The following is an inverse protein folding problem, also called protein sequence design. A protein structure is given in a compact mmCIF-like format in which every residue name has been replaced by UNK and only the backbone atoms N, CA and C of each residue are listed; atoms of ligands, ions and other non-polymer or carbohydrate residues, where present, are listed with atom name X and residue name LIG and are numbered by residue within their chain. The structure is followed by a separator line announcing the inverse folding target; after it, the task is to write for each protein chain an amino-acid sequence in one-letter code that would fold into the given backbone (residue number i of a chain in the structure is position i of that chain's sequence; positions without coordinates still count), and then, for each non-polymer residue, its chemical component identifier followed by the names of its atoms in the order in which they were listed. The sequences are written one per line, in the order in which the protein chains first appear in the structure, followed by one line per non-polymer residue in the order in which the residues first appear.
data_IF_580521541433
#
_entry.id   IF_580521541433
#
_cell.length_a   1.000
_cell.length_b   1.000
_cell.length_c   1.000
_cell.angle_alpha   90.00
_cell.angle_beta   90.00
_cell.angle_gamma   90.00
#
_symmetry.space_group_name_H-M   'P 1'
#
loop_
_entity.id
_entity.type
_entity.pdbx_description
1 polymer ?
#
# COMPACT_ATOMS: atom_id res chain seq x y z
N UNK A 1 0.85 -23.35 -5.51
CA UNK A 1 0.80 -23.78 -3.80
C UNK A 1 2.49 -22.71 -3.16
N UNK A 2 3.60 -22.81 -4.64
CA UNK A 2 4.89 -22.01 -3.70
C UNK A 2 4.37 -20.39 -3.34
N UNK A 3 4.01 -19.78 -4.42
CA UNK A 3 3.83 -18.26 -4.17
C UNK A 3 2.95 -17.71 -3.09
N UNK A 4 2.23 -18.93 -2.29
CA UNK A 4 0.46 -18.79 -1.53
C UNK A 4 1.60 -18.87 -0.34
N UNK A 5 2.84 -20.05 0.17
CA UNK A 5 3.55 -20.19 1.02
C UNK A 5 4.38 -19.16 1.67
N UNK A 6 4.99 -18.45 -0.10
CA UNK A 6 5.23 -17.34 0.35
C UNK A 6 4.86 -16.00 1.02
N UNK A 7 3.47 -16.08 1.22
CA UNK A 7 2.84 -14.71 1.21
C UNK A 7 2.30 -14.80 2.62
N UNK A 8 2.34 -15.82 3.19
CA UNK A 8 1.75 -16.47 4.68
C UNK A 8 3.14 -16.19 5.61
N UNK A 9 4.35 -16.90 4.89
CA UNK A 9 5.39 -16.58 5.55
C UNK A 9 6.04 -15.17 6.10
N UNK A 10 5.66 -14.17 4.95
CA UNK A 10 5.64 -12.62 4.89
C UNK A 10 4.79 -12.47 6.28
N UNK A 11 3.60 -12.41 5.92
CA UNK A 11 2.18 -12.59 7.34
C UNK A 11 3.14 -12.58 8.76
N UNK A 12 3.37 -14.07 8.61
CA UNK A 12 3.91 -14.59 10.27
C UNK A 12 5.31 -13.40 10.28
N UNK A 13 6.27 -13.35 9.55
CA UNK A 13 7.35 -11.88 9.94
C UNK A 13 6.32 -11.21 10.24
N UNK A 14 5.26 -10.12 9.73
CA UNK A 14 4.37 -8.99 10.31
C UNK A 14 4.33 -9.28 11.41
N UNK A 15 3.30 -10.37 11.88
CA UNK A 15 3.03 -10.61 13.27
C UNK A 15 3.96 -10.95 14.30
N UNK A 16 5.01 -11.57 13.52
CA UNK A 16 6.41 -11.74 14.84
C UNK A 16 6.91 -10.24 15.00
N UNK A 17 6.53 -9.40 13.90
CA UNK A 17 7.17 -7.78 14.24
C UNK A 17 5.96 -6.76 14.67
N UNK A 18 4.90 -7.07 14.80
CA UNK A 18 3.53 -6.10 15.55
C UNK A 18 4.35 -6.86 16.84
N UNK A 19 4.22 -8.00 17.57
CA UNK A 19 4.20 -8.59 18.75
C UNK A 19 5.84 -7.81 19.09
N UNK A 20 7.03 -7.88 18.70
CA UNK A 20 8.19 -7.42 18.89
C UNK A 20 7.94 -5.54 18.83
N UNK A 21 7.46 -5.39 18.06
CA UNK A 21 6.85 -3.77 18.24
C UNK A 21 5.93 -2.93 19.50
N UNK A 22 5.22 -4.00 19.39
CA UNK A 22 3.88 -3.55 20.71
C UNK A 22 4.66 -3.72 22.05
N UNK A 23 6.04 -4.59 22.33
CA UNK A 23 6.75 -5.05 23.42
C UNK A 23 7.91 -3.77 23.40
N UNK A 24 8.06 -3.36 22.92
CA UNK A 24 9.27 -2.15 23.03
C UNK A 24 7.98 -0.73 22.88
N UNK A 25 7.16 -0.36 22.37
CA UNK A 25 6.31 0.70 22.53
C UNK A 25 5.46 0.79 23.86
N UNK A 26 4.97 -0.70 24.30
CA UNK A 26 4.25 -0.20 24.85
C UNK A 26 5.02 -0.80 26.58
N UNK A 27 5.06 -0.81 27.36
CA UNK A 27 5.57 -1.02 28.50
C UNK A 27 5.64 -2.14 29.36
N UNK A 28 4.31 -2.34 28.95
CA UNK A 28 2.52 -3.64 28.97
C UNK A 28 2.62 -4.69 28.14
N UNK A 29 2.87 -5.61 27.73
CA UNK A 29 2.01 -6.49 26.61
C UNK A 29 0.76 -7.07 26.72
N UNK A 30 -0.11 -6.11 26.73
CA UNK A 30 -2.20 -6.40 26.87
C UNK A 30 -2.09 -6.36 25.94
N UNK A 31 -2.97 -7.22 25.32
CA UNK A 31 -3.59 -7.64 24.04
C UNK A 31 -4.37 -6.60 23.28
N UNK A 32 -4.62 -5.67 24.17
CA UNK A 32 -5.52 -4.16 22.99
C UNK A 32 -3.99 -3.47 22.49
N UNK A 33 -2.53 -3.75 22.74
CA UNK A 33 -1.20 -2.72 22.18
C UNK A 33 -1.07 -3.65 21.35
N UNK A 34 -1.16 -4.90 21.36
CA UNK A 34 -1.03 -6.08 20.12
C UNK A 34 -1.87 -5.54 18.81
N UNK A 35 -3.43 -5.17 19.15
CA UNK A 35 -4.36 -5.04 18.44
C UNK A 35 -4.47 -3.61 17.99
N UNK A 36 -3.65 -2.74 18.13
CA UNK A 36 -3.57 -1.39 18.53
C UNK A 36 -1.82 -1.41 17.18
N UNK A 37 -1.12 -1.69 17.45
CA UNK A 37 -0.18 -2.01 16.60
C UNK A 37 -0.19 -2.52 15.60
N UNK A 38 -1.47 -3.95 15.05
CA UNK A 38 -1.56 -4.31 14.14
C UNK A 38 -2.61 -3.57 13.46
N UNK A 39 -3.51 -2.32 14.07
CA UNK A 39 -4.55 -1.43 13.17
C UNK A 39 -3.92 -0.61 12.30
N UNK A 40 -2.45 -0.14 12.88
CA UNK A 40 -1.45 0.84 12.35
C UNK A 40 -0.85 0.14 11.15
N UNK A 41 -0.61 -0.99 11.57
CA UNK A 41 -0.21 -1.68 10.16
C UNK A 41 -1.07 -1.95 8.97
N UNK A 42 -2.38 -2.16 9.40
CA UNK A 42 -3.23 -2.58 8.54
C UNK A 42 -3.85 -1.43 7.44
N UNK A 43 -4.03 -0.31 8.08
CA UNK A 43 -3.76 1.29 7.75
C UNK A 43 -3.12 2.03 7.15
N UNK A 44 -1.53 1.18 7.24
CA UNK A 44 -0.31 1.45 6.24
C UNK A 44 -0.76 0.68 5.13
N UNK A 45 -1.31 -0.98 5.25
CA UNK A 45 -0.66 -1.69 3.75
C UNK A 45 -2.08 -1.51 3.08
N UNK A 46 -3.57 -0.74 3.44
CA UNK A 46 -4.66 -0.37 2.70
C UNK A 46 -4.02 0.98 1.97
N UNK A 47 -3.71 1.68 2.83
CA UNK A 47 -3.44 2.92 1.72
C UNK A 47 -2.10 2.72 0.85
N UNK A 48 -1.40 1.97 1.19
CA UNK A 48 -0.67 1.94 -0.02
C UNK A 48 -1.12 0.88 -1.21
N UNK A 49 -1.95 0.26 -1.02
CA UNK A 49 -3.15 -0.75 -1.64
C UNK A 49 -3.65 0.13 -2.78
N UNK A 50 -4.42 1.12 -1.91
CA UNK A 50 -5.71 2.38 -2.28
C UNK A 50 -4.44 2.79 -3.66
N UNK A 51 -3.46 3.61 -2.92
CA UNK A 51 -2.63 4.36 -3.33
C UNK A 51 -2.17 3.39 -5.35
N UNK A 52 -1.68 2.46 -4.85
CA UNK A 52 -1.24 1.19 -5.85
C UNK A 52 -2.15 1.03 -7.13
N UNK A 53 -3.56 0.87 -6.41
CA UNK A 53 -5.33 1.15 -7.36
C UNK A 53 -5.07 2.42 -8.27
N UNK A 54 -5.20 3.47 -7.13
CA UNK A 54 -5.39 4.96 -7.74
C UNK A 54 -4.61 5.05 -8.93
N UNK A 55 -2.98 4.78 -8.20
CA UNK A 55 -1.77 5.23 -9.70
C UNK A 55 -2.02 4.07 -10.98
N UNK A 56 -2.41 2.98 -10.52
CA UNK A 56 -2.72 1.79 -12.01
C UNK A 56 -3.72 2.19 -12.51
N UNK A 57 -4.88 2.61 -11.98
CA UNK A 57 -6.21 3.32 -12.97
C UNK A 57 -6.14 4.41 -13.67
N UNK A 58 -5.00 5.02 -14.03
CA UNK A 58 -4.24 6.14 -14.53
C UNK A 58 -5.08 7.00 -14.04
N UNK A 59 -5.54 7.43 -13.29
CA UNK A 59 -5.78 8.84 -12.46
C UNK A 59 -4.57 9.86 -12.51
N UNK A 60 -3.22 9.01 -12.47
CA UNK A 60 -2.08 10.26 -12.39
C UNK A 60 -1.65 9.92 -14.22
N UNK A 61 -2.26 9.83 -15.09
CA UNK A 61 -2.23 9.69 -16.36
C UNK A 61 -2.75 10.69 -16.89
N UNK A 62 -4.05 10.76 -16.44
CA UNK A 62 -5.12 12.01 -16.48
C UNK A 62 -4.62 13.30 -16.05
N UNK A 63 -3.89 13.14 -14.77
CA UNK A 63 -3.37 14.75 -14.33
C UNK A 63 -2.21 14.68 -15.09
N UNK A 64 -1.34 14.30 -15.60
CA UNK A 64 -0.07 14.11 -16.16
C UNK A 64 -0.52 14.81 -17.75
N UNK A 65 -1.16 14.60 -18.40
CA UNK A 65 -1.84 14.76 -19.68
C UNK A 65 -2.57 16.41 -19.82
N UNK A 66 -3.15 16.64 -18.23
CA UNK A 66 -3.81 17.79 -18.18
C UNK A 66 -2.34 18.99 -18.17
N UNK A 67 -1.45 18.44 -17.41
CA UNK A 67 -0.49 19.20 -16.82
C UNK A 67 0.31 19.16 -18.33
N UNK A 68 0.48 18.32 -19.04
CA UNK A 68 1.58 17.96 -20.29
C UNK A 68 0.66 19.20 -21.25
N UNK A 69 -0.34 19.81 -21.49
CA UNK A 69 -1.75 20.08 -22.23
C UNK A 69 -1.37 21.70 -21.93
N UNK A 70 -1.28 22.22 -20.59
CA UNK A 70 -1.30 23.43 -20.26
C UNK A 70 0.08 23.86 -20.47
N UNK A 71 1.51 23.03 -19.61
CA UNK A 71 2.52 23.57 -20.06
C UNK A 71 3.17 23.67 -21.98
N UNK A 72 2.71 22.37 -22.41
CA UNK A 72 3.13 22.88 -24.35
C UNK A 72 2.55 23.95 -24.77
N UNK A 73 1.20 24.45 -24.31
CA UNK A 73 0.85 25.31 -24.61
C UNK A 73 1.91 27.14 -23.94
N UNK A 74 1.69 27.07 -22.99
CA UNK A 74 2.63 28.21 -22.41
C UNK A 74 4.25 27.88 -22.77
N UNK A 75 4.76 27.24 -22.74
CA UNK A 75 6.40 26.62 -22.94
C UNK A 75 6.79 26.43 -24.08
N UNK A 76 5.77 26.68 -25.03
CA UNK A 76 6.11 26.48 -26.94
C UNK A 76 6.77 26.89 -27.57
N UNK A 77 7.38 28.51 -26.74
CA UNK A 77 8.74 28.88 -27.60
C UNK A 77 10.06 28.70 -26.95
N UNK A 78 10.23 28.15 -26.00
CA UNK A 78 11.68 28.20 -25.26
C UNK A 78 12.58 26.28 -25.10
N UNK A 79 11.40 25.00 -25.82
CA UNK A 79 12.33 23.95 -25.89
C UNK A 79 11.49 23.25 -26.44
N UNK A 80 11.33 22.56 -27.27
CA UNK A 80 10.62 21.26 -27.21
C UNK A 80 10.76 20.25 -26.63
N UNK A 81 10.37 20.02 -25.36
CA UNK A 81 10.44 18.82 -24.25
C UNK A 81 9.91 18.11 -24.56
N UNK A 82 10.50 17.14 -25.21
CA UNK A 82 10.16 15.92 -25.95
C UNK A 82 9.56 14.98 -24.20
N UNK A 83 8.25 15.21 -23.98
CA UNK A 83 7.17 14.68 -22.64
C UNK A 83 6.44 13.40 -23.68
N UNK A 84 6.77 12.80 -24.74
CA UNK A 84 5.89 11.49 -25.59
C UNK A 84 6.95 10.77 -25.43
N UNK A 85 8.08 10.50 -25.39
CA UNK A 85 8.51 9.07 -24.75
C UNK A 85 8.76 8.45 -23.45
N UNK A 86 8.41 9.61 -22.03
CA UNK A 86 8.33 9.46 -20.75
C UNK A 86 6.97 8.42 -20.55
N UNK A 87 7.32 7.02 -19.86
CA UNK A 87 6.24 6.07 -19.90
C UNK A 87 5.43 6.73 -18.40
N UNK A 88 4.08 6.75 -19.03
CA UNK A 88 3.07 7.13 -17.74
C UNK A 88 3.01 6.61 -16.47
N UNK A 89 2.66 7.29 -15.38
CA UNK A 89 2.78 6.83 -14.18
C UNK A 89 2.25 5.45 -13.88
N UNK A 90 1.05 5.11 -14.43
CA UNK A 90 0.38 3.69 -14.70
C UNK A 90 1.28 2.38 -15.45
N UNK A 91 1.97 2.87 -16.30
CA UNK A 91 3.06 2.05 -16.54
C UNK A 91 4.41 2.05 -16.08
N UNK A 92 4.51 2.46 -15.07
CA UNK A 92 5.52 2.34 -14.24
C UNK A 92 5.70 1.24 -13.15
N UNK A 93 4.18 0.97 -12.68
CA UNK A 93 3.87 0.20 -11.56
C UNK A 93 3.63 -1.41 -12.35
N UNK A 94 4.51 -1.93 -11.54
CA UNK A 94 4.45 -3.62 -11.52
C UNK A 94 3.06 -3.64 -11.15
N UNK A 95 2.23 -4.77 -12.27
CA UNK A 95 0.94 -6.04 -12.58
C UNK A 95 1.03 -6.35 -11.32
N UNK A 96 1.86 -6.94 -10.41
CA UNK A 96 1.92 -7.96 -9.74
C UNK A 96 2.30 -7.28 -8.47
N UNK A 97 2.27 -6.17 -8.17
CA UNK A 97 2.39 -5.59 -6.60
C UNK A 97 1.02 -5.25 -6.47
N UNK A 98 0.20 -4.54 -7.05
CA UNK A 98 -1.38 -4.51 -6.76
C UNK A 98 -1.91 -5.70 -5.96
N UNK A 99 -2.28 -7.17 -6.68
CA UNK A 99 -2.66 -7.98 -5.85
C UNK A 99 -2.00 -8.44 -4.86
N UNK A 100 -0.70 -8.39 -4.60
CA UNK A 100 0.38 -8.45 -3.45
C UNK A 100 -0.33 -8.11 -2.14
N UNK A 101 -0.24 -6.63 -2.61
CA UNK A 101 -0.82 -5.89 -1.27
C UNK A 101 -1.91 -5.43 -0.81
N UNK A 102 -2.99 -6.26 -1.92
CA UNK A 102 -4.66 -6.42 -1.81
C UNK A 102 -4.63 -7.90 -0.46
N UNK A 103 -4.10 -8.68 -1.03
CA UNK A 103 -3.73 -9.85 -0.22
C UNK A 103 -3.14 -9.48 1.18
N UNK A 104 -1.78 -9.16 1.52
CA UNK A 104 -1.46 -8.94 2.78
C UNK A 104 -2.22 -7.70 3.68
N UNK A 105 -2.94 -6.54 2.83
CA UNK A 105 -3.88 -5.66 3.36
C UNK A 105 -4.94 -6.47 4.07
N UNK A 106 -6.33 -7.38 3.25
CA UNK A 106 -7.31 -8.06 3.55
C UNK A 106 -6.80 -9.13 4.79
N UNK A 107 -5.96 -9.81 4.70
CA UNK A 107 -5.13 -10.93 5.66
C UNK A 107 -4.92 -10.35 6.93
N UNK A 108 -4.76 -9.85 6.92
CA UNK A 108 -4.17 -8.84 7.65
C UNK A 108 -5.00 -8.07 8.51
N UNK A 109 -5.88 -7.17 7.96
CA UNK A 109 -7.43 -6.87 8.27
C UNK A 109 -8.30 -7.53 9.21
N UNK A 110 -8.79 -8.94 7.99
CA UNK A 110 -9.26 -9.78 8.86
C UNK A 110 -8.83 -10.64 9.89
N UNK A 111 -7.12 -11.20 10.17
CA UNK A 111 -6.99 -11.23 11.37
C UNK A 111 -7.14 -10.17 12.86
N UNK A 112 -6.79 -9.00 12.26
CA UNK A 112 -7.20 -7.70 13.07
C UNK A 112 -8.79 -7.97 13.50
N UNK A 113 -9.64 -8.07 12.51
CA UNK A 113 -11.06 -7.93 13.81
C UNK A 113 -11.60 -9.00 14.37
N UNK A 114 -11.02 -10.27 13.94
CA UNK A 114 -10.49 -11.71 14.58
C UNK A 114 -9.91 -11.25 15.87
N UNK A 115 -9.31 -10.51 16.13
CA UNK A 115 -8.38 -10.21 17.79
C UNK A 115 -9.50 -9.53 18.36
N UNK A 116 -10.01 -8.45 17.40
CA UNK A 116 -11.07 -7.25 17.96
C UNK A 116 -12.47 -8.00 18.70
N UNK A 117 -12.94 -9.01 17.86
CA UNK A 117 -14.26 -9.29 17.97
C UNK A 117 -13.67 -10.31 19.93
N UNK A 118 -12.75 -11.41 19.49
CA UNK A 118 -12.05 -11.44 21.00
C UNK A 118 -11.86 -10.99 22.04
N UNK A 119 -11.25 -9.96 21.54
CA UNK A 119 -11.17 -8.89 22.77
C UNK A 119 -11.96 -8.41 23.50
N UNK A 120 -13.50 -8.40 23.07
CA UNK A 120 -14.81 -7.84 23.33
C UNK A 120 -15.84 -8.75 23.58
N UNK A 121 -15.59 -9.79 23.33
CA UNK A 121 -16.83 -11.28 23.82
C UNK A 121 -16.16 -12.08 24.95
#
# INVERSE_FOLDING_TARGET
MRQLNRQLFLIFIQLVLVFALSAIINNSIVLLHIINTLFYLVILYISLWLILITVKGGFFDGLTYGFQKVGGSIFRRINKIEWEDKPLPSERINITLVPFFRFQAVTLACVMLLLLIFYYV
#
